data_IF_416616573522
#
_entry.id   IF_416616573522
#
_cell.length_a   1.000
_cell.length_b   1.000
_cell.length_c   1.000
_cell.angle_alpha   90.00
_cell.angle_beta   90.00
_cell.angle_gamma   90.00
#
_symmetry.space_group_name_H-M   'P 1'
#
loop_
_entity.id
_entity.type
_entity.pdbx_description
1 polymer ?
#
# COMPACT_ATOMS: atom_id res chain seq x y z
N UNK A 1 -35.90 11.56 -6.62
CA UNK A 1 -34.76 11.81 -7.21
C UNK A 1 -34.65 10.09 -7.94
N UNK A 2 -33.78 9.91 -8.92
CA UNK A 2 -33.27 8.89 -9.67
C UNK A 2 -32.04 9.06 -9.95
N UNK A 3 -31.22 7.65 -9.75
CA UNK A 3 -29.64 7.70 -9.69
C UNK A 3 -29.62 7.73 -11.55
N UNK A 4 -28.38 8.12 -11.90
CA UNK A 4 -28.35 8.08 -13.34
C UNK A 4 -27.47 7.12 -14.01
N UNK A 5 -27.33 6.37 -14.70
CA UNK A 5 -26.41 5.20 -15.23
C UNK A 5 -24.96 5.36 -15.42
N UNK A 6 -23.93 4.71 -15.95
CA UNK A 6 -22.68 5.26 -15.94
C UNK A 6 -22.44 5.87 -17.26
N UNK A 7 -22.69 6.00 -18.04
CA UNK A 7 -23.23 6.69 -19.38
C UNK A 7 -23.36 8.14 -18.92
N UNK A 8 -24.63 7.58 -18.70
CA UNK A 8 -24.90 9.43 -18.17
C UNK A 8 -24.66 10.55 -17.25
N UNK A 9 -24.43 9.94 -15.97
CA UNK A 9 -23.79 10.63 -15.28
C UNK A 9 -22.33 11.08 -15.16
N UNK A 10 -21.23 10.13 -16.46
CA UNK A 10 -20.28 10.59 -16.36
C UNK A 10 -20.13 11.86 -17.47
N UNK A 11 -21.37 12.74 -17.76
CA UNK A 11 -21.32 13.71 -18.32
C UNK A 11 -21.22 15.06 -17.52
N UNK A 12 -22.07 14.22 -16.55
CA UNK A 12 -22.12 15.63 -15.15
C UNK A 12 -21.03 15.84 -14.32
N UNK A 13 -20.35 14.66 -14.59
CA UNK A 13 -18.62 14.62 -13.75
C UNK A 13 -17.80 15.28 -14.11
N UNK A 14 -17.19 16.23 -13.45
CA UNK A 14 -15.64 16.62 -13.66
C UNK A 14 -14.71 15.61 -14.27
N UNK A 15 -13.43 16.10 -15.58
CA UNK A 15 -12.89 15.55 -15.75
C UNK A 15 -11.82 14.82 -14.59
N UNK A 16 -11.42 14.75 -13.86
CA UNK A 16 -10.84 15.04 -12.62
C UNK A 16 -11.32 13.22 -12.00
N UNK A 17 -13.08 13.82 -11.51
CA UNK A 17 -13.74 12.99 -11.04
C UNK A 17 -13.86 11.92 -11.87
N UNK A 18 -13.82 11.81 -13.29
CA UNK A 18 -13.99 10.68 -14.22
C UNK A 18 -12.45 9.98 -14.08
N UNK A 19 -11.51 10.80 -13.64
CA UNK A 19 -9.95 10.18 -13.29
C UNK A 19 -10.38 9.10 -12.46
N UNK A 20 -10.55 9.62 -11.34
CA UNK A 20 -10.79 9.45 -9.81
C UNK A 20 -11.64 7.59 -10.11
N UNK A 21 -12.76 7.82 -10.64
CA UNK A 21 -13.58 6.52 -10.87
C UNK A 21 -12.43 5.49 -12.42
N UNK A 22 -12.29 5.87 -13.05
CA UNK A 22 -10.97 4.71 -13.73
C UNK A 22 -10.21 4.55 -13.71
N UNK A 23 -9.53 5.48 -12.19
CA UNK A 23 -8.39 4.47 -11.40
C UNK A 23 -8.97 3.90 -10.23
N UNK A 24 -10.49 4.07 -9.96
CA UNK A 24 -11.37 3.17 -8.75
C UNK A 24 -10.84 3.63 -7.37
N UNK A 25 -10.78 4.83 -7.45
CA UNK A 25 -10.34 5.30 -6.22
C UNK A 25 -11.20 6.12 -5.29
N UNK A 26 -11.96 6.85 -6.28
CA UNK A 26 -13.48 7.34 -5.79
C UNK A 26 -14.35 6.93 -6.88
N UNK A 27 -15.33 6.20 -6.38
CA UNK A 27 -17.02 5.79 -7.52
C UNK A 27 -17.86 7.29 -6.96
N UNK A 28 -18.45 7.81 -7.80
CA UNK A 28 -19.97 8.56 -7.81
C UNK A 28 -20.64 8.52 -8.48
N UNK A 29 -21.92 8.22 -7.47
CA UNK A 29 -23.32 8.55 -7.93
C UNK A 29 -24.00 9.57 -8.47
N UNK A 30 -24.20 10.43 -9.35
CA UNK A 30 -24.59 10.97 -9.65
C UNK A 30 -26.62 11.01 -9.64
N UNK A 31 -27.21 11.70 -9.04
CA UNK A 31 -29.05 11.74 -8.85
C UNK A 31 -29.31 12.70 -9.19
N UNK A 32 -30.38 12.61 -10.51
CA UNK A 32 -31.59 13.87 -10.83
C UNK A 32 -32.50 13.55 -10.12
N UNK A 33 -32.99 15.23 -9.93
CA UNK A 33 -34.30 15.17 -9.26
C UNK A 33 -35.52 15.82 -10.74
N UNK A 34 -36.61 15.83 -10.66
CA UNK A 34 -37.61 16.00 -11.75
C UNK A 34 -37.62 17.29 -12.05
N UNK A 35 -37.05 18.19 -11.68
CA UNK A 35 -36.93 19.68 -11.59
C UNK A 35 -35.39 19.62 -12.83
N UNK A 36 -34.58 18.48 -13.04
CA UNK A 36 -33.19 18.66 -13.87
C UNK A 36 -32.23 19.44 -12.73
N UNK A 37 -32.34 19.12 -11.63
CA UNK A 37 -31.14 19.56 -10.58
C UNK A 37 -30.46 18.00 -10.56
N UNK A 38 -29.20 18.12 -10.38
CA UNK A 38 -28.11 16.90 -9.92
C UNK A 38 -27.44 16.72 -8.97
N UNK A 39 -27.44 16.07 -8.14
CA UNK A 39 -26.87 15.98 -7.05
C UNK A 39 -25.72 14.79 -7.42
N UNK A 40 -24.31 14.92 -7.02
CA UNK A 40 -23.19 13.74 -7.29
C UNK A 40 -22.60 13.34 -5.76
N UNK A 41 -22.86 12.43 -5.07
CA UNK A 41 -22.32 11.69 -3.76
C UNK A 41 -21.35 11.17 -4.52
N UNK A 42 -19.66 11.07 -3.48
CA UNK A 42 -18.45 10.70 -3.65
C UNK A 42 -18.15 9.63 -2.77
N UNK A 43 -18.10 8.43 -3.02
CA UNK A 43 -17.36 7.17 -2.25
C UNK A 43 -16.51 6.62 -2.49
N UNK A 44 -15.29 6.84 -1.44
CA UNK A 44 -13.62 6.64 -1.52
C UNK A 44 -14.15 4.91 -1.55
N UNK A 45 -13.01 3.99 -2.34
CA UNK A 45 -12.48 3.40 -2.29
C UNK A 45 -11.52 2.49 -1.42
N UNK A 46 -11.81 1.82 0.04
CA UNK A 46 -10.91 1.88 1.16
C UNK A 46 -9.42 0.87 0.70
N UNK A 47 -9.92 -0.01 -0.60
CA UNK A 47 -8.96 -0.87 -1.43
C UNK A 47 -8.05 -0.07 -1.85
N UNK A 48 -8.56 1.36 -2.70
CA UNK A 48 -7.53 1.87 -3.39
C UNK A 48 -6.31 2.98 -2.56
N UNK A 49 -5.05 1.97 -3.27
CA UNK A 49 -3.58 2.62 -2.82
C UNK A 49 -3.53 3.78 -3.38
N UNK A 50 -4.33 4.50 -4.27
CA UNK A 50 -4.31 5.97 -4.65
C UNK A 50 -4.01 6.85 -3.76
N UNK A 51 -3.36 8.22 -3.62
CA UNK A 51 -3.50 9.04 -3.13
C UNK A 51 -3.91 10.71 -3.29
N UNK A 52 -4.12 11.30 -2.46
CA UNK A 52 -4.21 12.95 -3.23
C UNK A 52 -3.52 13.72 -3.99
N UNK A 53 -3.46 13.33 -5.12
CA UNK A 53 -2.25 14.76 -6.00
C UNK A 53 -2.19 15.52 -5.32
N UNK A 54 -1.09 16.03 -4.76
CA UNK A 54 -0.76 17.85 -4.14
C UNK A 54 -1.03 19.18 -5.42
N UNK A 55 -0.84 18.34 -7.19
CA UNK A 55 -0.77 19.17 -7.79
C UNK A 55 -2.57 19.98 -8.16
N UNK A 56 -3.26 18.82 -8.00
CA UNK A 56 -4.42 19.09 -8.86
C UNK A 56 -5.64 18.81 -7.77
N UNK A 57 -5.65 18.12 -6.43
CA UNK A 57 -5.95 17.93 -5.86
C UNK A 57 -7.45 16.31 -5.97
N UNK A 58 -7.30 15.47 -6.70
CA UNK A 58 -7.92 14.51 -7.36
C UNK A 58 -6.84 13.47 -6.29
N UNK A 59 -7.59 12.45 -6.25
CA UNK A 59 -7.11 11.33 -5.88
C UNK A 59 -6.76 10.14 -6.67
N UNK A 60 -6.05 10.79 -7.41
CA UNK A 60 -5.28 9.61 -8.88
C UNK A 60 -3.42 9.98 -8.88
N UNK A 61 -2.77 9.76 -7.54
CA UNK A 61 -1.68 9.71 -7.70
C UNK A 61 -1.62 8.24 -7.02
N UNK A 62 -1.13 7.52 -8.29
CA UNK A 62 -0.83 5.87 -8.43
C UNK A 62 0.41 5.75 -7.20
N UNK A 63 0.18 4.56 -6.63
CA UNK A 63 1.20 3.72 -5.47
C UNK A 63 2.93 4.02 -5.81
N UNK A 64 3.04 4.09 -4.76
CA UNK A 64 5.18 4.71 -5.70
C UNK A 64 5.42 3.47 -6.16
N UNK A 65 6.43 3.25 -7.10
CA UNK A 65 7.07 2.03 -7.88
C UNK A 65 8.34 2.74 -7.31
N UNK A 66 9.36 1.34 -6.48
CA UNK A 66 10.45 1.73 -6.58
C UNK A 66 11.63 1.91 -7.83
N UNK A 67 12.31 2.71 -8.56
CA UNK A 67 12.71 2.59 -9.22
C UNK A 67 15.06 2.39 -8.83
N UNK A 68 15.29 1.56 -8.59
CA UNK A 68 16.42 1.46 -7.93
C UNK A 68 17.31 2.02 -8.83
N UNK A 69 18.28 2.17 -8.55
CA UNK A 69 19.52 3.31 -9.49
C UNK A 69 20.77 2.83 -8.42
N UNK A 70 21.00 2.47 -7.26
CA UNK A 70 21.87 1.68 -7.15
C UNK A 70 21.80 0.56 -6.42
N UNK A 71 21.81 -1.26 -6.48
CA UNK A 71 21.47 -2.22 -6.30
C UNK A 71 22.31 -2.24 -5.01
N UNK A 72 21.38 -2.96 -4.12
CA UNK A 72 21.92 -3.30 -2.61
C UNK A 72 22.84 -4.32 -3.24
N UNK A 73 23.66 -4.84 -1.80
CA UNK A 73 24.66 -5.80 -1.96
C UNK A 73 25.09 -6.34 -0.71
N UNK A 74 25.24 -7.66 -0.32
CA UNK A 74 25.63 -8.24 1.07
C UNK A 74 26.30 -7.37 2.09
N UNK A 75 27.46 -6.19 1.29
CA UNK A 75 28.56 -5.21 1.96
C UNK A 75 27.69 -4.11 1.99
N UNK A 76 26.87 -3.58 1.42
CA UNK A 76 26.73 -1.99 1.08
C UNK A 76 24.98 -2.25 0.84
N UNK A 77 24.44 -0.70 1.02
CA UNK A 77 23.10 -0.37 0.60
C UNK A 77 23.17 -0.11 -0.77
N UNK A 78 22.01 0.21 -1.12
CA UNK A 78 21.71 0.12 -2.66
C UNK A 78 20.50 1.56 -2.37
N UNK A 79 20.12 2.01 -3.43
CA UNK A 79 19.24 3.12 -2.91
C UNK A 79 18.28 3.79 -4.39
N UNK A 80 16.96 3.59 -4.53
CA UNK A 80 16.44 4.15 -5.29
C UNK A 80 15.66 5.31 -5.29
N UNK A 81 14.53 5.62 -6.26
CA UNK A 81 13.92 6.47 -5.82
C UNK A 81 12.29 5.99 -6.07
N UNK A 82 11.28 6.00 -4.97
CA UNK A 82 9.93 5.73 -5.23
C UNK A 82 9.60 7.15 -5.88
N UNK A 83 9.04 6.65 -6.98
CA UNK A 83 8.37 7.35 -7.77
C UNK A 83 6.61 7.16 -8.14
N UNK A 84 5.98 8.33 -7.72
CA UNK A 84 4.45 8.69 -7.75
C UNK A 84 4.55 9.39 -8.97
N UNK A 85 2.96 8.36 -9.57
CA UNK A 85 2.71 9.39 -10.60
C UNK A 85 0.74 9.75 -10.52
N UNK A 86 0.69 10.96 -10.82
CA UNK A 86 -0.82 11.04 -10.83
C UNK A 86 -1.22 10.56 -12.19
N UNK A 87 -2.32 9.75 -12.61
CA UNK A 87 -2.86 9.49 -13.63
C UNK A 87 -3.60 10.58 -14.82
N UNK A 88 -4.25 11.73 -13.62
CA UNK A 88 -4.84 12.67 -14.36
C UNK A 88 -4.05 13.81 -14.86
N UNK A 89 -3.32 14.24 -14.12
CA UNK A 89 -2.75 15.87 -14.44
C UNK A 89 -0.84 15.83 -14.72
N UNK A 90 -0.78 14.18 -14.60
CA UNK A 90 1.06 13.66 -15.11
C UNK A 90 2.14 14.45 -14.32
N UNK A 91 1.53 15.15 -13.15
CA UNK A 91 2.93 15.18 -11.87
C UNK A 91 3.31 14.14 -11.52
N UNK A 92 4.36 14.21 -10.89
CA UNK A 92 5.39 12.86 -10.68
C UNK A 92 6.30 14.14 -9.48
N UNK A 93 6.23 12.61 -8.10
CA UNK A 93 6.91 12.69 -7.14
C UNK A 93 7.99 11.65 -6.92
N UNK A 94 9.31 12.18 -6.40
CA UNK A 94 10.25 11.45 -6.30
C UNK A 94 10.66 11.53 -4.85
N UNK A 95 10.40 10.47 -4.23
CA UNK A 95 11.15 10.16 -2.60
C UNK A 95 12.08 9.51 -2.62
N UNK A 96 13.30 10.01 -2.28
CA UNK A 96 14.61 8.92 -2.51
C UNK A 96 14.72 8.11 -1.23
N UNK A 97 14.91 6.60 -1.70
CA UNK A 97 14.56 5.29 -0.61
C UNK A 97 15.63 4.54 -0.76
N UNK A 98 16.54 4.56 0.87
CA UNK A 98 17.21 3.52 0.60
C UNK A 98 17.29 1.45 0.78
N UNK A 99 18.26 1.37 -0.06
CA UNK A 99 17.20 -0.44 -0.18
C UNK A 99 18.36 -0.81 0.82
N UNK A 100 17.57 -1.34 1.87
CA UNK A 100 18.67 -2.68 2.72
C UNK A 100 19.61 -3.71 2.24
N UNK A 101 20.56 -3.57 2.76
CA UNK A 101 21.28 -4.81 2.60
C UNK A 101 21.23 -6.00 2.33
N UNK A 102 20.98 -7.06 1.17
CA UNK A 102 21.12 -7.98 1.21
C UNK A 102 21.69 -9.23 2.47
N UNK A 103 20.42 -9.88 2.30
CA UNK A 103 21.23 -10.99 3.86
C UNK A 103 22.27 -11.88 3.25
N UNK A 104 22.89 -12.06 4.42
CA UNK A 104 24.52 -13.45 3.98
C UNK A 104 23.69 -13.98 3.58
N UNK A 105 24.44 -15.49 2.70
CA UNK A 105 23.60 -16.62 2.54
C UNK A 105 23.88 -17.31 3.63
N UNK A 106 23.01 -18.05 4.50
CA UNK A 106 23.38 -18.97 5.45
C UNK A 106 25.01 -19.63 5.56
N UNK A 107 25.75 -19.69 6.45
CA UNK A 107 26.96 -20.51 5.89
C UNK A 107 26.56 -21.53 6.43
N UNK A 108 26.81 -22.81 5.45
CA UNK A 108 26.30 -24.33 5.79
C UNK A 108 28.05 -24.70 6.79
N UNK A 109 27.67 -24.44 7.85
CA UNK A 109 28.85 -25.25 8.54
C UNK A 109 29.25 -26.25 8.32
N UNK A 110 29.72 -27.17 7.63
CA UNK A 110 30.59 -28.50 6.98
C UNK A 110 31.20 -28.96 8.53
N UNK A 111 30.36 -29.28 9.59
CA UNK A 111 30.44 -29.80 10.42
C UNK A 111 30.75 -31.62 9.75
N UNK A 112 31.71 -32.21 10.05
CA UNK A 112 32.36 -33.55 9.41
C UNK A 112 31.77 -34.46 10.37
N UNK A 113 30.59 -35.48 10.23
CA UNK A 113 30.35 -36.59 10.94
C UNK A 113 29.67 -37.84 10.23
N UNK A 114 30.24 -38.64 10.40
CA UNK A 114 30.42 -39.94 9.71
C UNK A 114 28.80 -40.68 9.85
N UNK A 115 28.45 -40.90 9.01
CA UNK A 115 27.90 -42.45 8.98
C UNK A 115 26.25 -42.74 9.77
N UNK A 116 25.23 -43.34 9.46
CA UNK A 116 24.34 -44.40 9.54
C UNK A 116 23.12 -44.09 9.88
N UNK A 117 21.91 -44.29 9.17
CA UNK A 117 20.55 -44.63 9.06
C UNK A 117 19.53 -42.96 9.96
N UNK A 118 18.62 -43.21 10.73
CA UNK A 118 17.74 -44.21 11.04
C UNK A 118 16.07 -43.28 10.69
N UNK A 119 14.88 -43.57 10.56
CA UNK A 119 13.43 -43.13 10.31
C UNK A 119 13.24 -41.67 10.13
N UNK A 120 12.43 -41.13 9.57
CA UNK A 120 11.28 -41.71 10.53
C UNK A 120 10.00 -41.06 10.22
N UNK A 121 8.58 -41.35 9.75
CA UNK A 121 7.19 -40.14 9.61
C UNK A 121 6.90 -39.71 10.20
N UNK A 122 6.07 -38.88 9.76
CA UNK A 122 4.87 -37.76 10.57
C UNK A 122 5.45 -36.85 11.56
N UNK A 123 4.91 -35.62 11.60
CA UNK A 123 3.56 -34.94 10.82
C UNK A 123 2.96 -33.96 11.83
N UNK A 124 2.05 -33.73 11.31
CA UNK A 124 0.52 -33.10 11.99
C UNK A 124 1.26 -31.62 12.88
N UNK A 125 0.53 -30.35 12.63
CA UNK A 125 -0.02 -29.36 13.87
C UNK A 125 0.72 -28.58 14.71
N UNK A 126 0.46 -27.77 15.73
CA UNK A 126 -0.72 -26.63 15.32
C UNK A 126 -0.25 -25.40 16.27
N UNK A 127 -1.24 -24.77 16.00
CA UNK A 127 -1.43 -23.35 17.11
C UNK A 127 -0.28 -22.83 18.28
N UNK A 128 -0.28 -21.69 18.05
CA UNK A 128 -0.80 -20.89 19.21
C UNK A 128 0.34 -20.23 20.53
N UNK A 129 -0.28 -19.41 20.83
CA UNK A 129 0.04 -18.00 21.52
C UNK A 129 1.54 -17.53 21.53
N UNK A 130 1.71 -16.52 22.06
CA UNK A 130 1.30 -15.49 22.97
C UNK A 130 1.85 -14.57 24.48
N UNK A 131 2.34 -13.89 24.00
CA UNK A 131 3.14 -13.26 25.30
C UNK A 131 3.37 -11.74 24.84
N UNK A 132 3.17 -10.66 25.77
CA UNK A 132 2.97 -10.55 27.19
C UNK A 132 4.20 -10.23 28.41
N UNK A 133 4.93 -8.55 27.65
CA UNK A 133 5.53 -8.43 28.79
C UNK A 133 5.18 -7.36 29.53
N UNK A 134 4.52 -6.51 30.29
CA UNK A 134 4.96 -6.61 31.71
C UNK A 134 6.35 -6.09 32.09
N UNK A 135 6.13 -4.46 31.93
CA UNK A 135 6.62 -4.03 32.81
C UNK A 135 5.84 -2.82 34.00
N UNK A 136 6.26 -2.75 35.25
CA UNK A 136 6.00 -1.86 36.36
C UNK A 136 7.26 -0.91 36.64
N UNK A 137 7.10 -0.08 37.04
CA UNK A 137 6.01 -0.03 38.16
C UNK A 137 6.71 0.62 39.75
N UNK A 138 6.81 1.85 39.66
CA UNK A 138 6.59 2.43 41.38
C UNK A 138 6.56 3.85 40.98
N UNK A 139 6.07 4.54 42.10
CA UNK A 139 5.83 5.03 43.01
C UNK A 139 6.51 5.64 44.02
N UNK A 140 6.14 7.20 44.25
CA UNK A 140 6.65 8.36 45.34
C UNK A 140 6.44 9.67 44.13
N UNK A 141 6.26 10.82 44.64
CA UNK A 141 5.91 10.96 46.83
C UNK A 141 5.89 12.12 47.45
N UNK A 142 5.33 12.91 47.37
CA UNK A 142 5.13 13.90 47.90
C UNK A 142 6.04 15.42 48.10
N UNK A 143 5.72 16.61 47.99
CA UNK A 143 6.78 18.29 47.57
C UNK A 143 5.48 19.15 47.25
#
# INVERSE_FOLDING_TARGET
MHQLDSAAEKSQLEAGQQAEEKARSVDYDVWECPSGHHLSLAYLNPDSEDEICPACQHRTLAPGRLRVEKSATTQAEGWGWRVQQCRFCQHEEKVKETIPRRPRPASSSAAGGSSSSWGGSSGSSSSGSGSSTSSGGSSGGGG
#
